data_IF_607204352546
#
_entry.id   IF_607204352546
#
_cell.length_a   1.000
_cell.length_b   1.000
_cell.length_c   1.000
_cell.angle_alpha   90.00
_cell.angle_beta   90.00
_cell.angle_gamma   90.00
#
_symmetry.space_group_name_H-M   'P 1'
#
loop_
_entity.id
_entity.type
_entity.pdbx_description
1 polymer ?
#
# COMPACT_ATOMS: atom_id res chain seq x y z
N UNK A 1 8.59 -1.94 3.41
CA UNK A 1 8.09 -2.08 4.75
C UNK A 1 8.24 -3.82 4.95
N UNK A 2 7.99 -4.44 4.31
CA UNK A 2 7.80 -6.03 4.93
C UNK A 2 9.27 -6.40 4.87
N UNK A 3 9.99 -6.19 3.65
CA UNK A 3 11.43 -6.33 3.59
C UNK A 3 12.17 -5.73 5.00
N UNK A 4 12.12 -4.81 5.47
CA UNK A 4 12.66 -4.53 6.31
C UNK A 4 12.25 -4.63 7.72
N UNK A 5 10.94 -5.05 8.07
CA UNK A 5 10.66 -4.89 9.37
C UNK A 5 11.30 -5.72 10.32
N UNK A 6 12.28 -6.47 9.92
CA UNK A 6 13.24 -6.61 11.24
C UNK A 6 14.00 -5.77 11.49
N UNK A 7 14.69 -5.04 10.66
CA UNK A 7 15.23 -3.67 11.00
C UNK A 7 14.75 -2.72 11.65
N UNK A 8 13.34 -2.62 11.24
CA UNK A 8 12.76 -1.45 11.82
C UNK A 8 12.39 -1.51 13.14
N UNK A 9 12.25 -2.86 13.23
CA UNK A 9 11.95 -3.71 14.88
C UNK A 9 13.32 -3.12 15.70
N UNK A 10 14.36 -3.44 15.00
CA UNK A 10 15.87 -3.24 16.03
C UNK A 10 15.91 -1.81 16.32
N UNK A 11 15.51 -1.09 15.09
CA UNK A 11 15.70 0.42 15.39
C UNK A 11 14.67 1.13 16.39
N UNK A 12 13.54 0.31 16.58
CA UNK A 12 12.77 0.30 17.61
C UNK A 12 13.52 -0.22 18.86
N UNK A 13 14.41 -0.80 19.15
CA UNK A 13 15.12 -1.40 20.12
C UNK A 13 14.43 -2.70 20.58
N UNK A 14 13.99 -2.90 19.88
CA UNK A 14 13.51 -4.82 20.15
C UNK A 14 14.62 -5.35 19.58
N UNK A 15 15.27 -6.30 21.27
CA UNK A 15 16.27 -7.62 20.70
C UNK A 15 15.91 -8.28 19.26
N UNK A 16 16.87 -8.83 18.46
CA UNK A 16 16.86 -9.99 17.36
C UNK A 16 16.03 -10.70 17.46
N UNK A 17 15.72 -11.66 18.29
CA UNK A 17 14.62 -12.84 18.79
C UNK A 17 13.23 -12.15 18.66
N UNK A 18 12.89 -10.55 19.31
CA UNK A 18 11.55 -10.14 19.49
C UNK A 18 10.98 -9.98 18.03
N UNK A 19 12.37 -9.09 17.32
CA UNK A 19 11.92 -8.40 16.15
C UNK A 19 11.70 -9.89 14.52
N UNK A 20 12.48 -10.71 14.79
CA UNK A 20 11.85 -11.95 14.40
C UNK A 20 10.63 -12.47 14.44
N UNK A 21 10.46 -12.57 15.64
CA UNK A 21 8.61 -13.31 16.07
C UNK A 21 8.18 -11.97 15.81
N UNK A 22 8.18 -10.64 15.99
CA UNK A 22 7.10 -9.85 15.26
C UNK A 22 7.19 -9.59 13.50
N UNK A 23 8.31 -10.05 13.00
CA UNK A 23 8.26 -10.04 11.24
C UNK A 23 7.37 -11.53 11.20
N UNK A 24 7.26 -12.59 11.64
CA UNK A 24 6.59 -13.59 11.91
C UNK A 24 4.82 -13.37 11.90
N UNK A 25 4.89 -12.28 12.51
CA UNK A 25 3.27 -11.58 13.29
C UNK A 25 2.73 -10.58 11.76
N UNK A 26 3.93 -10.22 11.17
CA UNK A 26 3.49 -9.06 10.12
C UNK A 26 3.43 -10.10 9.17
N UNK A 27 3.68 -11.44 8.76
CA UNK A 27 3.88 -12.58 7.84
C UNK A 27 2.14 -13.04 8.26
N UNK A 28 1.90 -13.22 9.12
CA UNK A 28 0.68 -14.12 9.65
C UNK A 28 -1.01 -12.67 9.66
N UNK A 29 -0.42 -11.73 9.43
CA UNK A 29 -1.37 -10.28 9.53
C UNK A 29 -1.61 -10.21 8.40
N UNK A 30 -0.61 -9.87 7.60
CA UNK A 30 -0.40 -9.80 5.65
C UNK A 30 -1.53 -11.55 4.99
N UNK A 31 -1.09 -12.41 5.52
CA UNK A 31 -2.02 -13.74 4.83
C UNK A 31 -3.24 -13.55 5.23
N UNK A 32 -3.68 -13.03 6.59
CA UNK A 32 -5.52 -12.98 6.81
C UNK A 32 -6.27 -12.27 6.28
N UNK A 33 -5.33 -10.77 6.53
CA UNK A 33 -6.02 -9.84 5.89
C UNK A 33 -6.17 -9.88 4.14
N UNK A 34 -5.34 -10.73 3.45
CA UNK A 34 -5.08 -10.73 2.59
C UNK A 34 -6.18 -11.79 1.96
N UNK A 35 -6.91 -13.11 2.39
CA UNK A 35 -7.82 -14.04 2.62
C UNK A 35 -9.11 -13.37 2.77
N UNK A 36 -9.18 -12.16 3.72
CA UNK A 36 -10.55 -10.84 4.15
C UNK A 36 -10.46 -10.20 2.47
N UNK A 37 -9.37 -9.72 2.55
CA UNK A 37 -9.57 -8.44 1.29
C UNK A 37 -10.56 -9.16 -0.04
N UNK A 38 -9.71 -10.68 -0.35
CA UNK A 38 -10.49 -11.17 -1.73
C UNK A 38 -11.54 -11.94 -1.66
N UNK A 39 -12.75 -11.81 -0.58
CA UNK A 39 -13.61 -11.97 -0.24
C UNK A 39 -14.32 -10.97 -0.13
N UNK A 40 -14.08 -9.09 0.25
CA UNK A 40 -14.28 -8.43 0.23
C UNK A 40 -14.30 -6.98 -0.90
N UNK A 41 -13.51 -7.72 -2.17
CA UNK A 41 -13.52 -6.86 -3.21
C UNK A 41 -14.51 -7.03 -3.79
N UNK A 42 -14.99 -7.95 -3.88
CA UNK A 42 -16.67 -8.09 -4.76
C UNK A 42 -17.78 -7.38 -4.10
N UNK A 43 -17.69 -7.42 -2.88
CA UNK A 43 -19.00 -6.70 -2.27
C UNK A 43 -18.71 -4.96 -1.89
N UNK A 44 -17.59 -4.85 -1.55
CA UNK A 44 -17.38 -3.48 -1.46
C UNK A 44 -17.07 -2.66 -2.51
N UNK A 45 -16.34 -3.12 -3.74
CA UNK A 45 -15.52 -2.51 -4.53
C UNK A 45 -13.76 -2.36 -4.69
N UNK A 46 -13.52 -2.07 -5.81
CA UNK A 46 -12.22 -1.57 -5.67
C UNK A 46 -11.93 -0.28 -5.18
N UNK A 47 -12.54 0.96 -5.51
CA UNK A 47 -12.05 1.91 -5.08
C UNK A 47 -12.64 2.62 -3.76
N UNK A 48 -14.04 1.93 -3.03
CA UNK A 48 -14.24 2.03 -1.72
C UNK A 48 -12.97 1.52 -0.53
N UNK A 49 -12.60 0.28 -1.10
CA UNK A 49 -11.11 -0.60 -0.20
C UNK A 49 -9.95 0.42 -0.72
N UNK A 50 -9.95 0.67 -1.54
CA UNK A 50 -8.44 1.41 -1.41
C UNK A 50 -8.58 3.07 -0.79
N UNK A 51 -9.34 3.73 -0.60
CA UNK A 51 -9.81 4.65 -0.05
C UNK A 51 -9.78 4.32 1.48
N UNK A 52 -10.21 3.11 1.89
CA UNK A 52 -10.02 2.56 3.56
C UNK A 52 -8.66 2.39 4.42
N UNK A 53 -7.92 1.52 3.27
CA UNK A 53 -6.69 1.26 3.05
C UNK A 53 -5.80 2.78 3.19
N UNK A 54 -6.31 3.70 2.36
CA UNK A 54 -5.16 4.87 2.78
C UNK A 54 -5.38 5.57 3.64
N UNK A 55 -6.60 5.59 4.99
CA UNK A 55 -6.45 6.59 5.78
C UNK A 55 -6.06 5.32 6.52
N UNK A 56 -5.96 4.12 6.68
CA UNK A 56 -5.61 3.53 7.01
C UNK A 56 -3.59 3.31 7.26
N UNK A 57 -3.48 2.99 6.02
CA UNK A 57 -1.56 3.54 5.75
C UNK A 57 -1.02 5.19 6.45
N UNK A 58 -1.88 6.17 6.10
CA UNK A 58 -1.78 7.38 6.44
C UNK A 58 -1.34 7.75 8.13
N UNK A 59 -2.48 6.76 8.84
CA UNK A 59 -3.04 7.05 10.30
C UNK A 59 -1.27 6.19 10.81
N UNK A 60 -1.46 4.73 10.31
CA UNK A 60 -0.10 4.26 10.31
C UNK A 60 1.37 4.94 10.55
N UNK A 61 1.79 5.14 9.35
CA UNK A 61 2.88 6.24 9.05
C UNK A 61 3.48 7.08 9.58
N UNK A 62 2.24 7.95 10.01
CA UNK A 62 2.03 8.87 10.78
C UNK A 62 2.16 8.73 12.24
N UNK A 63 1.58 8.11 13.22
CA UNK A 63 1.82 7.36 14.38
C UNK A 63 3.59 6.61 14.19
N UNK A 64 3.97 5.82 13.46
CA UNK A 64 5.71 5.33 12.93
C UNK A 64 6.33 6.55 13.25
N UNK A 65 6.01 7.48 12.61
CA UNK A 65 7.12 8.47 12.79
C UNK A 65 6.66 9.58 13.40
N UNK A 66 5.46 9.90 14.27
CA UNK A 66 5.44 10.63 15.90
C UNK A 66 6.51 9.49 16.70
N UNK A 67 6.09 8.54 16.95
CA UNK A 67 6.84 7.40 17.13
C UNK A 67 8.65 7.93 17.71
N UNK A 68 8.52 7.76 16.16
CA UNK A 68 10.53 8.38 16.17
C UNK A 68 10.71 9.94 16.81
N UNK A 69 9.76 10.73 16.80
CA UNK A 69 10.00 12.40 16.79
C UNK A 69 9.90 12.20 18.36
N UNK A 70 9.05 11.65 19.24
CA UNK A 70 8.93 11.57 20.88
C UNK A 70 10.13 10.90 21.17
N UNK A 71 10.90 10.39 20.84
CA UNK A 71 11.94 9.29 21.21
C UNK A 71 11.04 8.60 22.55
N UNK A 72 10.01 8.43 22.96
CA UNK A 72 9.35 7.64 22.89
C UNK A 72 9.34 5.71 22.16
N UNK A 73 10.69 5.51 21.93
CA UNK A 73 10.64 4.19 21.59
C UNK A 73 10.06 3.24 22.57
N UNK A 74 9.37 3.04 22.97
CA UNK A 74 8.60 1.93 24.15
C UNK A 74 8.31 0.61 23.19
N UNK A 75 8.57 0.03 23.36
CA UNK A 75 9.55 -1.35 22.41
C UNK A 75 8.34 -1.90 22.07
N UNK A 76 6.82 -2.37 21.88
CA UNK A 76 5.69 -2.27 21.22
C UNK A 76 4.91 -1.28 20.60
N UNK A 77 4.81 0.23 20.63
CA UNK A 77 4.21 0.78 19.60
C UNK A 77 4.63 1.01 18.39
N UNK A 78 5.63 0.97 18.07
CA UNK A 78 6.15 0.65 16.49
C UNK A 78 5.89 -0.60 15.72
N UNK A 79 6.35 -1.80 16.53
CA UNK A 79 5.55 -3.03 16.27
C UNK A 79 4.01 -3.19 15.93
N UNK A 80 3.49 -2.26 16.71
CA UNK A 80 1.86 -2.71 16.73
C UNK A 80 1.61 -1.81 15.43
N UNK A 81 2.20 -0.71 15.43
CA UNK A 81 1.72 0.26 14.31
C UNK A 81 2.28 -0.30 12.14
N UNK A 82 2.77 -0.72 12.69
CA UNK A 82 3.75 -1.56 12.07
C UNK A 82 2.63 -2.70 11.78
N UNK A 83 2.01 -3.58 12.15
CA UNK A 83 1.11 -4.49 12.17
C UNK A 83 0.24 -4.02 11.61
N UNK A 84 -0.24 -2.47 11.91
CA UNK A 84 -1.34 -2.01 12.06
C UNK A 84 -1.74 -1.38 9.86
N UNK A 85 -0.67 -1.12 9.73
CA UNK A 85 0.14 -0.38 8.17
C UNK A 85 -0.68 -1.80 7.68
N UNK A 86 0.52 -2.54 7.68
CA UNK A 86 0.29 -4.28 6.85
C UNK A 86 -1.17 -5.12 6.69
N UNK A 87 -2.06 -4.99 7.78
CA UNK A 87 -3.42 -4.93 7.84
C UNK A 87 -4.09 -4.17 6.68
N UNK A 88 -3.73 -2.95 6.79
CA UNK A 88 -4.57 -2.06 6.00
C UNK A 88 -3.95 -2.13 4.54
N UNK A 89 -2.74 -2.25 4.61
CA UNK A 89 -2.30 -2.26 3.07
C UNK A 89 -2.60 -4.29 2.56
N UNK A 90 -2.73 -5.11 3.02
CA UNK A 90 -3.08 -6.29 2.80
C UNK A 90 -4.58 -6.47 2.46
N UNK A 91 -5.62 -5.55 2.72
CA UNK A 91 -6.59 -5.49 2.67
C UNK A 91 -7.22 -4.92 1.64
N UNK A 92 -6.37 -3.86 1.29
CA UNK A 92 -6.48 -2.90 0.69
C UNK A 92 -5.53 -2.63 -0.88
N UNK A 93 -4.43 -2.02 -0.40
CA UNK A 93 -4.06 -1.76 -2.08
C UNK A 93 -3.08 -3.32 -2.40
N UNK A 94 -2.28 -4.24 -1.60
CA UNK A 94 -2.18 -5.35 -1.61
C UNK A 94 -2.47 -6.19 -2.41
N UNK A 95 -3.82 -6.21 -2.45
CA UNK A 95 -4.98 -7.16 -3.05
C UNK A 95 -5.58 -6.59 -4.55
N UNK A 96 -6.31 -5.28 -4.08
CA UNK A 96 -6.83 -4.18 -5.09
C UNK A 96 -6.07 -4.18 -6.58
N UNK A 97 -4.79 -3.75 -6.09
CA UNK A 97 -4.59 -3.15 -7.42
C UNK A 97 -3.76 -3.96 -8.77
N UNK A 98 -3.61 -5.34 -8.02
CA UNK A 98 -4.04 -6.23 -9.02
C UNK A 98 -4.74 -6.57 -9.60
N UNK A 99 -6.06 -6.72 -9.17
CA UNK A 99 -7.65 -6.49 -9.94
C UNK A 99 -7.79 -5.76 -10.82
N UNK A 100 -7.92 -4.12 -10.22
CA UNK A 100 -7.75 -3.27 -10.96
C UNK A 100 -6.72 -2.71 -11.65
N UNK A 101 -5.45 -3.14 -12.11
CA UNK A 101 -4.69 -3.25 -13.01
C UNK A 101 -5.33 -4.12 -14.31
N UNK A 102 -5.64 -5.56 -13.74
CA UNK A 102 -6.58 -6.04 -14.88
C UNK A 102 -7.90 -6.03 -15.24
N UNK A 103 -8.80 -5.15 -14.95
CA UNK A 103 -9.82 -4.64 -14.86
C UNK A 103 -10.15 -3.52 -15.86
N UNK A 104 -9.04 -2.41 -15.98
CA UNK A 104 -9.24 -1.46 -16.36
C UNK A 104 -8.42 -0.98 -18.17
N UNK A 105 -8.28 -1.92 -18.30
CA UNK A 105 -7.72 -2.12 -19.91
C UNK A 105 -8.73 -3.09 -20.12
N UNK A 106 -9.45 -2.20 -21.69
CA UNK A 106 -9.98 -2.99 -22.56
C UNK A 106 -9.05 -4.19 -23.37
N UNK A 107 -10.08 -5.23 -23.59
CA UNK A 107 -9.80 -6.74 -24.40
C UNK A 107 -8.29 -6.77 -24.94
N UNK A 108 -8.83 -5.74 -25.90
CA UNK A 108 -7.69 -5.52 -27.06
C UNK A 108 -6.27 -5.20 -26.89
N UNK A 109 -5.99 -4.52 -25.47
CA UNK A 109 -4.88 -4.22 -24.84
C UNK A 109 -4.35 -4.49 -23.59
N UNK A 110 -5.59 -5.28 -22.95
CA UNK A 110 -5.10 -5.91 -21.59
C UNK A 110 -4.19 -6.58 -21.39
N UNK A 111 -3.45 -7.00 -22.05
CA UNK A 111 -1.94 -8.01 -21.65
C UNK A 111 -0.87 -6.50 -21.99
N UNK A 112 -0.76 -5.78 -22.52
CA UNK A 112 0.11 -4.88 -22.82
C UNK A 112 -0.29 -4.22 -21.54
N UNK A 113 -1.43 -3.55 -21.52
CA UNK A 113 -1.85 -3.01 -19.80
C UNK A 113 -1.23 -3.19 -18.70
N UNK A 114 -1.87 -4.67 -18.86
CA UNK A 114 -0.85 -5.29 -17.42
C UNK A 114 0.50 -5.47 -17.17
N UNK A 115 0.68 -5.68 -18.48
CA UNK A 115 2.60 -5.66 -18.69
C UNK A 115 2.95 -4.23 -17.97
N UNK A 116 2.71 -3.59 -18.72
CA UNK A 116 3.03 -1.75 -18.38
C UNK A 116 3.08 -1.56 -17.12
N UNK A 117 1.45 -1.87 -15.95
CA UNK A 117 1.02 -1.78 -14.71
C UNK A 117 2.22 -2.85 -13.77
N UNK A 118 2.26 -3.94 -14.18
CA UNK A 118 3.01 -4.49 -13.35
C UNK A 118 4.29 -4.06 -13.57
N UNK A 119 4.98 -4.04 -14.29
CA UNK A 119 6.69 -3.38 -14.95
C UNK A 119 6.56 -2.32 -13.92
N UNK A 120 5.64 -1.16 -14.07
CA UNK A 120 5.78 0.07 -13.26
C UNK A 120 5.22 -0.12 -11.57
N UNK A 121 4.97 -1.12 -11.06
CA UNK A 121 5.34 -1.11 -9.84
C UNK A 121 6.14 -1.61 -9.42
N UNK A 122 6.50 -2.97 -10.07
CA UNK A 122 7.91 -3.49 -9.73
C UNK A 122 9.00 -2.42 -10.10
N UNK A 123 9.02 -1.87 -10.84
CA UNK A 123 10.58 -0.82 -10.80
C UNK A 123 10.51 0.29 -9.60
N UNK A 124 9.32 0.65 -9.66
CA UNK A 124 8.69 1.73 -8.43
C UNK A 124 9.34 0.88 -7.31
N UNK A 125 8.73 -0.45 -6.63
CA UNK A 125 8.67 -1.16 -5.19
C UNK A 125 10.42 -1.36 -5.05
N UNK A 126 11.14 -1.50 -6.24
CA UNK A 126 12.89 -1.65 -6.76
C UNK A 126 13.25 -0.46 -5.73
N UNK A 127 13.20 0.86 -6.88
CA UNK A 127 13.68 2.03 -6.25
C UNK A 127 13.23 2.31 -4.22
N UNK A 128 12.12 2.36 -4.49
CA UNK A 128 12.04 2.72 -3.15
C UNK A 128 12.72 1.40 -2.35
N UNK A 129 12.46 0.36 -2.22
CA UNK A 129 13.45 -0.73 -1.75
C UNK A 129 14.66 -0.62 -1.47
N UNK A 130 15.50 -0.47 -2.39
CA UNK A 130 16.78 0.75 -2.14
C UNK A 130 16.79 1.68 -1.57
N UNK A 131 16.05 2.76 -1.98
CA UNK A 131 16.69 3.83 -1.50
C UNK A 131 16.12 4.23 0.47
N UNK A 132 14.79 3.10 0.48
CA UNK A 132 14.92 2.98 1.90
C UNK A 132 15.56 3.30 3.00
N UNK A 133 17.10 2.24 2.91
CA UNK A 133 17.84 2.11 4.11
C UNK A 133 18.67 3.43 4.26
N UNK A 134 19.03 4.01 2.88
CA UNK A 134 19.40 5.31 2.91
C UNK A 134 18.67 6.42 3.15
N UNK A 135 17.73 6.50 3.19
CA UNK A 135 16.88 7.59 3.69
C UNK A 135 17.11 7.95 5.57
N UNK A 136 16.70 6.42 5.46
CA UNK A 136 16.56 6.04 7.28
C UNK A 136 17.45 6.13 7.67
N UNK A 137 18.65 6.18 7.61
CA UNK A 137 20.02 6.73 7.64
C UNK A 137 20.61 7.95 7.37
N UNK A 138 20.16 8.54 6.23
CA UNK A 138 20.82 9.67 6.39
C UNK A 138 19.45 11.05 7.23
N UNK A 139 18.37 10.38 7.34
CA UNK A 139 17.49 11.40 7.71
C UNK A 139 17.09 11.11 8.99
N UNK A 140 17.09 9.42 9.70
CA UNK A 140 16.49 8.99 10.45
C UNK A 140 15.07 8.55 10.35
N UNK A 141 14.55 7.54 10.67
CA UNK A 141 13.04 7.23 10.60
C UNK A 141 11.74 8.09 10.58
N UNK A 142 12.32 9.54 11.75
CA UNK A 142 11.00 9.93 11.98
C UNK A 142 10.64 10.79 10.55
N UNK A 143 11.64 11.32 9.89
CA UNK A 143 11.45 11.61 8.49
C UNK A 143 11.02 11.38 7.72
N UNK A 144 11.78 9.76 7.41
CA UNK A 144 11.57 8.71 6.43
C UNK A 144 9.86 8.53 6.45
N UNK A 145 9.51 8.00 7.62
CA UNK A 145 8.14 7.58 7.57
C UNK A 145 7.18 9.05 7.54
N UNK A 146 7.28 9.96 8.12
CA UNK A 146 6.70 11.03 7.60
C UNK A 146 6.30 11.58 5.88
N UNK A 147 7.22 11.27 5.23
CA UNK A 147 7.41 11.36 3.91
C UNK A 147 6.95 10.46 3.38
N UNK A 148 6.70 8.80 3.49
CA UNK A 148 5.60 8.18 3.17
C UNK A 148 4.44 8.16 3.61
N UNK A 149 4.30 8.77 4.89
CA UNK A 149 2.62 9.23 5.09
C UNK A 149 2.05 10.22 3.99
N UNK A 150 2.88 10.85 3.84
CA UNK A 150 2.62 12.51 2.79
C UNK A 150 2.27 11.74 1.24
N UNK A 151 3.53 10.43 0.91
CA UNK A 151 2.98 10.30 -0.27
C UNK A 151 1.38 9.80 -0.41
N UNK A 152 1.30 9.08 1.10
CA UNK A 152 -0.36 8.02 0.97
C UNK A 152 -1.29 9.22 1.10
N UNK A 153 -1.36 10.29 1.82
CA UNK A 153 -2.28 11.27 1.11
C UNK A 153 -2.33 12.07 -0.32
N UNK A 154 -0.51 12.13 -0.68
CA UNK A 154 -1.14 12.01 -2.42
C UNK A 154 -1.91 10.74 -3.30
N UNK A 155 -1.81 9.76 -2.58
CA UNK A 155 -2.28 8.56 -2.91
C UNK A 155 -4.00 8.81 -2.78
N UNK A 156 -4.22 8.76 -1.42
CA UNK A 156 -5.96 9.34 -1.12
C UNK A 156 -6.21 9.90 -2.66
N UNK A 157 -5.64 11.53 -2.56
CA UNK A 157 -6.08 12.25 -3.51
C UNK A 157 -6.75 11.56 -5.01
N UNK A 158 -5.40 11.18 -5.37
CA UNK A 158 -5.58 10.44 -6.47
C UNK A 158 -6.97 9.31 -6.85
N UNK A 159 -6.76 8.59 -5.64
CA UNK A 159 -7.80 7.19 -5.87
C UNK A 159 -9.24 8.28 -5.59
N UNK A 160 -9.55 9.31 -4.53
CA UNK A 160 -10.60 10.29 -5.04
C UNK A 160 -10.93 10.70 -5.82
N UNK A 161 -9.91 11.37 -6.58
CA UNK A 161 -10.28 12.20 -7.62
C UNK A 161 -9.96 11.28 -8.87
N UNK A 162 -9.08 10.53 -9.21
CA UNK A 162 -8.99 9.70 -10.29
C UNK A 162 -9.31 8.37 -10.43
N UNK A 163 -9.76 7.65 -9.92
CA UNK A 163 -10.24 6.26 -9.55
C UNK A 163 -11.07 5.49 -10.14
N UNK A 164 -11.36 5.26 -11.53
CA UNK A 164 -12.79 4.89 -11.31
C UNK A 164 -13.33 3.33 -10.76
N UNK A 165 -14.44 2.98 -10.32
CA UNK A 165 -15.25 2.03 -9.45
C UNK A 165 -15.07 1.26 -10.70
N UNK A 166 -14.44 -0.02 -11.00
CA UNK A 166 -14.99 -0.85 -12.13
C UNK A 166 -15.51 -2.46 -11.53
N UNK A 167 -16.12 -2.00 -10.40
CA UNK A 167 -16.70 -3.79 -9.31
C UNK A 167 -18.30 -3.44 -10.41
N UNK A 168 -18.82 -4.56 -11.21
CA UNK A 168 -19.78 -4.56 -11.77
C UNK A 168 -19.68 -4.31 -13.16
N UNK A 169 -19.11 -3.64 -13.51
CA UNK A 169 -18.91 -2.91 -15.05
C UNK A 169 -18.69 -3.79 -15.73
N UNK A 170 -18.98 -3.93 -16.73
CA UNK A 170 -18.89 -5.17 -18.37
C UNK A 170 -17.43 -4.34 -19.03
N UNK A 171 -16.45 -5.18 -19.23
CA UNK A 171 -15.26 -4.18 -19.95
C UNK A 171 -15.78 -3.26 -21.14
N UNK A 172 -16.74 -3.84 -22.09
CA UNK A 172 -16.99 -2.80 -23.32
C UNK A 172 -18.31 -1.20 -22.43
N UNK A 173 -18.63 -1.33 -21.63
CA UNK A 173 -19.45 -0.36 -20.34
C UNK A 173 -17.72 0.85 -20.48
N UNK A 174 -16.48 -0.07 -19.58
CA UNK A 174 -15.55 1.25 -19.28
C UNK A 174 -14.96 1.41 -20.54
N UNK A 175 -15.07 0.38 -21.89
CA UNK A 175 -14.72 1.21 -22.84
C UNK A 175 -15.26 2.25 -23.86
N UNK A 176 -16.99 2.18 -24.05
CA UNK A 176 -17.69 2.62 -23.95
C UNK A 176 -17.55 4.54 -23.30
N UNK A 177 -17.05 4.66 -22.07
CA UNK A 177 -16.80 5.50 -21.43
C UNK A 177 -15.80 6.04 -21.74
N UNK A 178 -14.60 5.74 -21.88
CA UNK A 178 -13.63 6.04 -22.34
C UNK A 178 -13.49 7.04 -23.53
N UNK A 179 -14.26 6.12 -25.01
CA UNK A 179 -14.66 6.68 -26.01
C UNK A 179 -15.74 7.76 -26.33
N UNK A 180 -16.47 8.32 -25.17
CA UNK A 180 -17.24 9.64 -24.91
C UNK A 180 -16.57 10.55 -24.16
N UNK A 181 -15.30 10.36 -23.51
CA UNK A 181 -14.72 11.89 -23.05
C UNK A 181 -14.56 12.72 -24.56
N UNK A 182 -15.17 13.84 -24.79
CA UNK A 182 -14.67 14.71 -25.99
C UNK A 182 -13.16 15.04 -26.08
N UNK A 183 -12.63 15.11 -26.61
CA UNK A 183 -10.80 15.31 -26.83
C UNK A 183 -9.49 14.65 -26.93
N UNK A 184 -10.17 13.44 -27.43
CA UNK A 184 -8.74 12.73 -28.10
C UNK A 184 -8.82 11.91 -29.54
N UNK A 185 -8.41 12.67 -30.24
CA UNK A 185 -8.28 11.96 -31.59
C UNK A 185 -6.77 11.79 -31.41
#
# INVERSE_FOLDING_TARGET
MIYYAPRIFEMAGLGAHSSLLSTVGVGLINFIFTLLAISFIDKIGRRPLMIIGSFGLIASLFLVSYTFYSGELSGFAIPFYMMMFIAFFAFSQGAVIWVFISEIFPNSVRAQGQTLGSSTHWIMATIIAFSFPYLAETFGGGHTFFFFGFMMVLQLIFVWRMMPETKGRSLEQIEGNLNTVPGRI
#
